data_IF_750830544366
#
_entry.id   IF_750830544366
#
_cell.length_a   1.000
_cell.length_b   1.000
_cell.length_c   1.000
_cell.angle_alpha   90.00
_cell.angle_beta   90.00
_cell.angle_gamma   90.00
#
_symmetry.space_group_name_H-M   'P 1'
#
loop_
_entity.id
_entity.type
_entity.pdbx_description
1 polymer ?
#
# COMPACT_ATOMS: atom_id res chain seq x y z
N UNK A 1 -4.40 13.44 9.82
CA UNK A 1 -3.95 13.61 8.60
C UNK A 1 -4.25 12.58 8.10
N UNK A 2 -3.93 12.20 6.64
CA UNK A 2 -4.33 10.82 5.91
C UNK A 2 -3.03 10.15 5.52
N UNK A 3 -3.35 9.26 6.41
CA UNK A 3 -2.18 8.14 5.98
C UNK A 3 -3.00 6.88 4.99
N UNK A 4 -1.90 6.53 3.79
CA UNK A 4 -2.27 5.90 2.76
C UNK A 4 -1.27 4.43 2.59
N UNK A 5 -1.95 3.24 2.16
CA UNK A 5 -0.61 2.42 1.67
C UNK A 5 -0.88 2.35 0.37
N UNK A 6 -0.13 1.78 -0.66
CA UNK A 6 -0.21 1.55 -1.78
C UNK A 6 -0.29 0.08 -2.20
N UNK A 7 -1.58 -0.06 -2.41
CA UNK A 7 -1.62 -1.54 -2.53
C UNK A 7 -1.28 -1.89 -4.33
N UNK A 8 -0.46 -2.96 -4.58
CA UNK A 8 0.10 -3.62 -5.58
C UNK A 8 -1.00 -4.80 -6.02
N UNK A 9 -1.42 -4.57 -6.66
CA UNK A 9 -2.45 -5.56 -7.49
C UNK A 9 -1.84 -6.86 -8.29
N UNK A 10 -0.31 -6.55 -8.57
CA UNK A 10 -0.04 -7.72 -9.40
C UNK A 10 0.11 -8.81 -9.05
N UNK A 11 0.10 -8.75 -7.22
CA UNK A 11 -0.07 -10.12 -6.90
C UNK A 11 -1.10 -10.67 -6.00
N UNK A 12 -1.99 -9.87 -6.13
CA UNK A 12 -3.82 -10.37 -5.48
C UNK A 12 -4.22 -11.94 -5.53
N UNK A 13 -3.23 -12.80 -4.07
CA UNK A 13 -4.17 -13.69 -4.14
C UNK A 13 -5.12 -14.23 -3.38
N UNK A 14 -6.27 -14.41 -3.42
CA UNK A 14 -7.56 -14.29 -2.66
C UNK A 14 -7.79 -13.31 -1.70
N UNK A 15 -7.40 -13.22 -0.59
CA UNK A 15 -7.84 -12.64 0.68
C UNK A 15 -5.87 -11.89 0.72
N UNK A 16 -5.15 -11.92 0.12
CA UNK A 16 -3.82 -11.70 -0.18
C UNK A 16 -3.65 -10.34 -0.79
N UNK A 17 -2.98 -9.32 -0.28
CA UNK A 17 -2.65 -7.93 -1.46
C UNK A 17 -1.18 -7.78 -0.78
N UNK A 18 -0.17 -7.24 -1.84
CA UNK A 18 1.11 -6.78 -1.83
C UNK A 18 0.94 -5.35 -1.84
N UNK A 19 2.17 -4.70 -0.74
CA UNK A 19 2.46 -3.83 -0.14
C UNK A 19 4.07 -3.13 -0.58
N UNK A 20 3.98 -1.98 -1.07
CA UNK A 20 5.41 -1.69 -0.68
C UNK A 20 6.18 -1.79 0.60
N UNK A 21 7.42 -2.34 1.06
CA UNK A 21 8.01 -3.04 2.23
C UNK A 21 8.69 -1.19 2.83
N UNK A 22 8.60 -0.98 3.98
CA UNK A 22 9.10 0.26 4.49
C UNK A 22 10.43 0.27 4.15
N UNK A 23 11.29 1.17 4.15
CA UNK A 23 12.65 1.42 3.90
C UNK A 23 13.00 0.74 2.50
N UNK A 24 12.05 0.15 1.36
CA UNK A 24 12.59 -0.38 0.18
C UNK A 24 13.05 -1.55 0.59
N UNK A 25 12.15 -2.04 1.32
CA UNK A 25 12.37 -3.98 1.54
C UNK A 25 11.59 -4.81 0.35
N UNK A 26 11.78 -4.22 -0.77
CA UNK A 26 10.74 -4.83 -1.57
C UNK A 26 8.97 -4.74 -1.64
N UNK A 27 8.74 -5.90 -2.01
CA UNK A 27 7.20 -6.12 -1.01
C UNK A 27 7.02 -6.42 -0.33
N UNK A 28 5.75 -6.81 0.51
CA UNK A 28 5.32 -7.27 1.87
C UNK A 28 4.10 -8.14 1.49
N UNK A 29 3.26 -8.76 2.09
CA UNK A 29 1.61 -8.99 2.79
C UNK A 29 1.59 -8.31 3.84
N UNK A 30 2.59 -8.21 5.05
CA UNK A 30 2.11 -8.28 6.09
C UNK A 30 2.09 -6.44 5.91
N UNK A 31 0.84 -6.30 6.52
CA UNK A 31 0.45 -4.57 6.32
C UNK A 31 1.46 -3.75 7.54
N UNK A 32 1.57 -4.51 8.43
CA UNK A 32 2.52 -4.04 9.62
C UNK A 32 3.60 -3.29 9.35
N UNK A 33 4.38 -3.45 8.04
CA UNK A 33 5.62 -4.01 7.53
C UNK A 33 5.66 -3.03 6.70
N UNK A 34 4.53 -2.76 5.80
CA UNK A 34 4.22 -1.72 5.07
C UNK A 34 4.36 -0.34 5.02
N UNK A 35 4.96 0.30 3.64
CA UNK A 35 5.12 1.65 3.46
C UNK A 35 3.97 2.63 4.02
N UNK A 36 3.99 3.06 5.05
CA UNK A 36 2.93 4.48 5.29
C UNK A 36 3.36 5.41 4.88
N UNK A 37 2.88 6.06 3.95
CA UNK A 37 2.39 7.18 2.68
C UNK A 37 2.15 8.31 3.62
N UNK A 38 2.45 9.81 3.43
CA UNK A 38 1.45 11.30 3.82
C UNK A 38 0.99 11.04 2.18
N UNK A 39 -0.13 12.04 2.34
CA UNK A 39 -0.67 12.14 0.51
C UNK A 39 -0.34 12.52 0.40
N UNK A 40 1.07 13.69 0.15
CA UNK A 40 2.52 13.97 -1.15
C UNK A 40 2.89 12.84 -1.61
N UNK A 41 3.61 12.05 -0.36
CA UNK A 41 4.46 11.21 -0.77
C UNK A 41 3.30 9.85 -1.25
N UNK A 42 2.37 9.49 -1.32
CA UNK A 42 1.17 8.79 -1.94
C UNK A 42 0.94 9.48 -3.00
N UNK A 43 0.52 10.51 -3.67
CA UNK A 43 0.52 11.55 -4.91
C UNK A 43 2.23 10.94 -5.50
N UNK A 44 2.96 11.17 -5.54
CA UNK A 44 4.31 11.36 -5.78
C UNK A 44 4.46 9.59 -6.47
N UNK A 45 4.28 8.90 -5.78
CA UNK A 45 4.65 7.69 -6.06
C UNK A 45 3.74 7.15 -6.47
N UNK A 46 2.46 7.52 -6.59
CA UNK A 46 1.17 7.29 -7.48
C UNK A 46 1.38 7.27 -8.95
N UNK A 47 1.91 8.67 -9.24
CA UNK A 47 2.26 9.08 -10.56
C UNK A 47 3.01 8.32 -11.33
N UNK A 48 4.16 7.50 -10.34
CA UNK A 48 5.39 6.97 -11.04
C UNK A 48 5.02 5.44 -10.80
N UNK A 49 3.82 5.36 -10.36
CA UNK A 49 3.28 3.83 -10.55
C UNK A 49 2.95 3.26 -11.59
N UNK A 50 2.56 1.89 -10.90
CA UNK A 50 1.62 0.82 -12.76
C UNK A 50 0.20 1.40 -12.27
N UNK A 51 -0.34 1.18 -13.25
CA UNK A 51 -1.57 1.30 -13.75
C UNK A 51 -2.85 0.88 -12.73
N UNK A 52 -2.21 -0.44 -11.81
CA UNK A 52 -2.95 -1.28 -11.46
C UNK A 52 -2.65 -0.91 -9.64
N UNK A 53 -1.35 -0.10 -9.28
CA UNK A 53 -1.29 0.02 -7.91
C UNK A 53 -2.15 1.05 -7.32
N UNK A 54 -3.09 1.05 -6.69
CA UNK A 54 -4.07 2.06 -5.71
C UNK A 54 -3.65 2.72 -4.53
N UNK A 55 -3.50 3.76 -4.55
CA UNK A 55 -3.30 4.09 -2.90
C UNK A 55 -4.86 4.16 -2.10
N UNK A 56 -4.57 3.68 -0.65
CA UNK A 56 -5.91 2.83 -0.20
C UNK A 56 -5.86 3.54 1.44
N UNK A 57 -6.97 4.38 2.34
CA UNK A 57 -6.86 4.78 3.14
C UNK A 57 -6.22 3.87 4.28
N UNK A 58 -5.15 4.20 4.90
CA UNK A 58 -4.74 3.27 6.45
C UNK A 58 -5.90 2.13 6.75
N UNK A 59 -6.71 3.79 7.39
CA UNK A 59 -7.81 3.59 8.37
C UNK A 59 -9.11 2.60 7.46
N UNK A 60 -9.17 2.44 6.16
CA UNK A 60 -10.26 1.51 5.99
C UNK A 60 -9.05 0.38 5.48
N UNK A 61 -7.73 0.05 5.35
CA UNK A 61 -7.31 -1.41 5.26
C UNK A 61 -7.36 -2.06 6.41
N UNK A 62 -7.13 -1.16 8.07
CA UNK A 62 -7.13 -1.74 9.04
C UNK A 62 -8.48 -2.14 9.80
N UNK A 63 -9.32 -1.64 9.18
CA UNK A 63 -11.06 -2.11 9.25
C UNK A 63 -11.60 -3.49 9.53
N UNK A 64 -10.62 -4.17 8.23
CA UNK A 64 -10.78 -5.82 7.56
C UNK A 64 -9.56 -6.43 7.68
N UNK A 65 -8.73 -6.02 8.61
CA UNK A 65 -7.37 -7.24 8.80
C UNK A 65 -8.06 -7.82 10.04
N UNK A 66 -8.30 -9.10 9.77
CA UNK A 66 -8.49 -9.79 10.58
C UNK A 66 -7.46 -10.85 11.08
#
# INVERSE_FOLDING_TARGET
>A
MTELYLACFRHNVGSNIGWPGFNGKGYTTNVDQAHVYTLEQAQVAWDNARSIDQPIAVHHVRKHIV
#
